data_IF_696590369876
#
_entry.id   IF_696590369876
#
_cell.length_a   1.000
_cell.length_b   1.000
_cell.length_c   1.000
_cell.angle_alpha   90.00
_cell.angle_beta   90.00
_cell.angle_gamma   90.00
#
_symmetry.space_group_name_H-M   'P 1'
#
loop_
_entity.id
_entity.type
_entity.pdbx_description
1 polymer ?
#
# COMPACT_ATOMS: atom_id res chain seq x y z
N UNK A 1 -12.04 34.26 12.92
CA UNK A 1 -10.67 33.21 12.57
C UNK A 1 -9.94 33.27 14.11
N UNK A 2 -10.79 33.47 15.31
CA UNK A 2 -10.60 33.17 16.95
C UNK A 2 -10.14 32.11 17.27
N UNK A 3 -11.55 31.26 17.01
CA UNK A 3 -12.03 30.10 17.45
C UNK A 3 -11.64 28.17 17.27
N UNK A 4 -10.89 28.85 15.47
CA UNK A 4 -10.62 26.92 15.06
C UNK A 4 -9.73 26.06 15.71
N UNK A 5 -9.10 26.31 16.75
CA UNK A 5 -8.62 25.11 17.21
C UNK A 5 -9.36 25.17 18.83
N UNK A 6 -10.17 25.53 19.29
CA UNK A 6 -11.03 25.22 20.13
C UNK A 6 -12.34 24.70 19.86
N UNK A 7 -13.18 24.93 18.84
CA UNK A 7 -13.77 24.08 18.08
C UNK A 7 -13.38 23.12 17.49
N UNK A 8 -12.20 22.58 17.35
CA UNK A 8 -11.79 21.12 16.44
C UNK A 8 -11.30 20.24 18.03
N UNK A 9 -11.11 20.96 18.97
CA UNK A 9 -10.61 20.56 20.42
C UNK A 9 -12.10 19.85 20.90
N UNK A 10 -13.48 20.93 21.19
CA UNK A 10 -14.52 20.42 21.05
C UNK A 10 -15.22 19.43 20.67
N UNK A 11 -14.97 19.11 19.39
CA UNK A 11 -15.37 18.73 18.23
C UNK A 11 -14.56 16.88 18.22
N UNK A 12 -13.85 16.82 18.74
CA UNK A 12 -12.82 15.45 18.98
C UNK A 12 -13.03 15.26 20.07
N UNK A 13 -13.71 15.70 21.05
CA UNK A 13 -13.98 15.77 22.86
C UNK A 13 -15.35 14.81 22.45
N UNK A 14 -16.05 15.59 21.56
CA UNK A 14 -17.67 15.03 21.48
C UNK A 14 -17.98 13.85 20.26
N UNK A 15 -16.71 13.63 19.27
CA UNK A 15 -16.75 12.46 18.72
C UNK A 15 -16.18 10.81 19.48
N UNK A 16 -17.25 10.23 19.44
CA UNK A 16 -16.76 8.72 19.53
C UNK A 16 -15.46 8.48 19.42
N UNK A 17 -14.94 7.35 19.93
CA UNK A 17 -14.02 6.60 19.45
C UNK A 17 -14.07 5.78 18.00
N UNK A 18 -15.35 5.23 17.77
CA UNK A 18 -15.36 5.17 16.25
C UNK A 18 -15.58 5.79 15.36
N UNK A 19 -16.22 7.03 15.55
CA UNK A 19 -16.47 8.12 14.71
C UNK A 19 -15.14 9.07 14.45
N UNK A 20 -13.98 8.39 15.29
CA UNK A 20 -13.10 9.19 14.94
C UNK A 20 -11.77 8.71 14.42
N UNK A 21 -12.24 6.97 14.05
CA UNK A 21 -11.53 5.72 13.45
C UNK A 21 -12.47 5.83 11.86
N UNK A 22 -14.00 6.75 12.02
CA UNK A 22 -14.25 6.31 10.47
C UNK A 22 -13.90 7.84 10.19
N UNK A 23 -13.93 8.86 10.78
CA UNK A 23 -13.06 10.09 10.15
C UNK A 23 -11.55 10.14 9.69
N UNK A 24 -10.75 9.13 10.20
CA UNK A 24 -9.75 8.94 9.93
C UNK A 24 -9.42 7.93 8.96
N UNK A 25 -10.21 7.15 8.68
CA UNK A 25 -10.67 5.49 7.91
C UNK A 25 -11.19 6.67 6.75
N UNK A 26 -11.72 7.55 6.15
CA UNK A 26 -12.02 8.25 5.27
C UNK A 26 -10.97 9.13 4.80
N UNK A 27 -10.54 9.58 5.55
CA UNK A 27 -8.98 10.87 5.05
C UNK A 27 -7.78 9.89 4.62
N UNK A 28 -7.84 8.66 5.09
CA UNK A 28 -6.74 8.18 4.31
C UNK A 28 -7.42 7.74 3.09
N UNK A 29 -8.85 7.35 3.13
CA UNK A 29 -9.33 6.64 1.37
C UNK A 29 -9.11 7.52 0.43
N UNK A 30 -9.77 8.94 0.96
CA UNK A 30 -9.19 10.26 0.13
C UNK A 30 -7.80 10.28 -0.52
N UNK A 31 -6.62 10.19 0.41
CA UNK A 31 -5.95 10.50 0.30
C UNK A 31 -5.29 9.28 -0.88
N UNK A 32 -5.41 8.17 -0.69
CA UNK A 32 -5.21 7.13 -1.33
C UNK A 32 -6.07 7.51 -2.71
N UNK A 33 -7.33 7.53 -2.82
CA UNK A 33 -8.06 7.62 -4.10
C UNK A 33 -7.08 8.31 -4.74
N UNK A 34 -6.59 9.69 -4.48
CA UNK A 34 -5.79 10.55 -5.04
C UNK A 34 -4.94 10.64 -5.64
N UNK A 35 -3.87 9.49 -4.90
CA UNK A 35 -2.83 8.65 -5.95
C UNK A 35 -2.96 7.78 -7.09
N UNK A 36 -4.12 7.23 -6.39
CA UNK A 36 -4.74 5.62 -7.34
C UNK A 36 -5.52 6.08 -8.69
N UNK A 37 -6.29 7.31 -8.51
CA UNK A 37 -6.70 7.84 -10.25
C UNK A 37 -5.67 7.82 -11.06
N UNK A 38 -4.52 8.49 -10.68
CA UNK A 38 -3.62 9.10 -11.88
C UNK A 38 -3.07 8.35 -12.22
N UNK A 39 -2.52 7.35 -11.59
CA UNK A 39 -1.86 6.02 -11.72
C UNK A 39 -2.81 5.59 -12.38
N UNK A 40 -3.92 4.88 -12.61
CA UNK A 40 -4.74 4.08 -13.33
C UNK A 40 -4.59 5.11 -14.73
N UNK A 41 -4.80 6.47 -14.62
CA UNK A 41 -5.44 7.19 -15.69
C UNK A 41 -4.36 7.65 -16.81
N UNK A 42 -2.53 7.43 -16.05
CA UNK A 42 -1.78 7.67 -16.85
C UNK A 42 -1.45 6.06 -17.70
N UNK A 43 -1.84 4.73 -16.49
CA UNK A 43 -1.15 3.65 -17.33
C UNK A 43 -2.16 3.01 -18.52
N UNK A 44 -3.51 3.40 -18.27
CA UNK A 44 -4.60 3.09 -19.43
C UNK A 44 -4.13 4.56 -20.71
N UNK A 45 -3.74 5.70 -20.44
CA UNK A 45 -3.29 6.27 -21.75
C UNK A 45 -2.02 5.64 -22.57
N UNK A 46 -0.86 5.04 -21.61
CA UNK A 46 0.32 4.77 -22.09
C UNK A 46 -0.03 3.71 -23.07
N UNK A 47 -1.25 2.54 -22.48
CA UNK A 47 -1.71 1.59 -23.56
C UNK A 47 -2.18 2.04 -24.81
N UNK A 48 -3.40 3.14 -24.58
CA UNK A 48 -3.69 3.77 -25.61
C UNK A 48 -3.05 4.44 -26.50
N UNK A 49 -2.22 5.19 -26.21
CA UNK A 49 -1.23 6.39 -26.85
C UNK A 49 0.08 5.17 -27.53
N UNK A 50 0.57 4.15 -27.20
CA UNK A 50 1.74 4.12 -27.31
C UNK A 50 1.46 2.76 -28.62
N UNK A 51 0.47 1.67 -27.80
CA UNK A 51 -0.23 0.71 -28.90
C UNK A 51 -0.50 1.23 -30.03
N UNK A 52 -1.59 2.42 -30.48
CA UNK A 52 -2.08 3.54 -31.06
C UNK A 52 -1.26 3.03 -32.40
N UNK A 53 -2.59 2.18 -33.19
CA UNK A 53 -1.79 2.03 -34.84
C UNK A 53 -1.04 0.71 -35.45
N UNK A 54 -0.43 -0.09 -34.28
CA UNK A 54 0.65 -1.19 -33.90
C UNK A 54 -0.22 -2.30 -34.73
N UNK A 55 -0.03 -3.15 -35.58
CA UNK A 55 -0.39 -4.26 -36.06
C UNK A 55 -0.67 -5.44 -34.68
N UNK A 56 -2.03 -5.98 -34.78
CA UNK A 56 -1.70 -7.07 -33.99
C UNK A 56 -1.71 -8.58 -34.89
N UNK A 57 -1.10 -9.69 -34.21
CA UNK A 57 0.51 -9.78 -33.60
C UNK A 57 1.07 -8.68 -34.37
N UNK A 58 1.99 -8.14 -33.95
CA UNK A 58 3.42 -8.02 -34.34
C UNK A 58 4.71 -8.07 -33.52
N UNK A 59 5.98 -8.04 -33.53
CA UNK A 59 7.17 -8.04 -33.06
C UNK A 59 7.10 -6.86 -32.23
N UNK A 60 7.12 -5.74 -32.92
CA UNK A 60 7.05 -4.07 -32.40
C UNK A 60 5.76 -4.16 -31.27
N UNK A 61 4.66 -4.87 -31.73
CA UNK A 61 3.51 -4.37 -30.61
C UNK A 61 3.98 -5.53 -29.50
N UNK A 62 4.57 -6.50 -29.34
CA UNK A 62 5.14 -7.13 -28.46
C UNK A 62 5.70 -6.45 -27.53
N UNK A 63 7.25 -6.06 -28.25
CA UNK A 63 8.31 -5.25 -27.69
C UNK A 63 7.52 -4.02 -26.74
N UNK A 64 6.40 -3.16 -28.04
CA UNK A 64 6.25 -1.95 -27.01
C UNK A 64 5.38 -2.45 -25.73
N UNK A 65 4.57 -3.11 -26.42
CA UNK A 65 3.29 -4.41 -24.85
C UNK A 65 4.69 -4.01 -23.72
N UNK A 66 5.36 -5.35 -23.89
CA UNK A 66 6.92 -5.25 -22.70
C UNK A 66 7.21 -4.00 -22.32
N UNK A 67 7.65 -2.81 -22.53
CA UNK A 67 8.13 -1.84 -21.90
C UNK A 67 7.12 -1.29 -21.31
N UNK A 68 5.56 -1.25 -21.74
CA UNK A 68 4.37 -0.86 -21.22
C UNK A 68 3.87 -1.58 -20.11
N UNK A 69 4.50 -2.58 -19.78
CA UNK A 69 3.82 -3.56 -18.98
C UNK A 69 4.92 -3.19 -17.79
N UNK A 70 6.13 -3.16 -17.97
CA UNK A 70 7.50 -2.82 -17.15
C UNK A 70 6.68 -1.34 -16.40
N UNK A 71 6.57 -0.16 -17.36
CA UNK A 71 6.57 1.31 -16.45
C UNK A 71 5.07 1.17 -16.11
N UNK A 72 3.68 0.03 -15.85
CA UNK A 72 2.50 0.51 -15.63
C UNK A 72 2.83 -0.06 -14.32
N UNK A 73 3.61 -2.04 -14.17
CA UNK A 73 4.64 -2.37 -13.05
C UNK A 73 4.84 -1.64 -11.57
N UNK A 74 5.83 -1.03 -12.45
CA UNK A 74 6.76 0.43 -11.50
C UNK A 74 5.79 1.38 -10.85
N UNK A 75 4.26 2.49 -11.69
CA UNK A 75 3.44 3.17 -11.16
C UNK A 75 2.94 2.08 -9.82
N UNK A 76 2.32 0.88 -10.07
CA UNK A 76 1.68 -0.45 -9.22
C UNK A 76 2.62 -0.52 -8.11
N UNK A 77 4.09 -0.57 -8.41
CA UNK A 77 5.20 -0.51 -7.14
C UNK A 77 4.94 0.67 -6.30
N UNK A 78 5.00 1.88 -6.54
CA UNK A 78 5.10 2.75 -6.24
C UNK A 78 3.74 2.99 -5.36
N UNK A 79 2.43 3.02 -6.05
CA UNK A 79 1.23 2.86 -5.09
C UNK A 79 0.91 2.08 -4.24
N UNK A 80 1.39 1.00 -4.34
CA UNK A 80 1.86 0.01 -2.80
C UNK A 80 2.09 0.72 -2.32
N UNK A 81 3.82 1.03 -2.01
CA UNK A 81 4.54 1.83 -1.16
C UNK A 81 3.85 3.10 -0.78
N UNK A 82 3.01 3.90 -1.64
CA UNK A 82 2.86 4.98 -0.40
C UNK A 82 1.21 5.17 0.13
N UNK A 83 0.43 4.06 -0.01
CA UNK A 83 -0.83 3.63 0.25
C UNK A 83 -0.80 3.18 1.41
N UNK A 84 0.01 1.76 1.13
CA UNK A 84 0.39 0.27 2.20
C UNK A 84 -1.22 0.16 2.45
N UNK A 85 -1.16 -0.35 3.86
CA UNK A 85 -2.81 -1.75 3.90
C UNK A 85 -2.49 -2.73 2.65
N UNK A 86 -4.05 -2.67 2.51
CA UNK A 86 -4.70 -2.80 1.19
C UNK A 86 -3.93 -3.27 -0.20
N UNK A 87 -3.02 -2.05 -0.39
CA UNK A 87 -2.65 -2.08 -1.45
C UNK A 87 -1.09 -2.55 -1.70
N UNK A 88 -0.06 -2.34 -0.49
CA UNK A 88 0.86 -3.31 -0.61
C UNK A 88 0.31 -4.69 -0.48
N UNK A 89 -0.46 -5.37 0.46
CA UNK A 89 -1.11 -7.01 0.55
C UNK A 89 -1.40 -7.20 -1.10
N UNK A 90 -2.20 -6.47 -1.75
CA UNK A 90 -2.51 -6.76 -3.03
C UNK A 90 -1.47 -6.92 -4.03
N UNK A 91 -0.12 -6.01 -3.89
CA UNK A 91 1.25 -5.67 -4.48
C UNK A 91 1.57 -6.98 -4.42
N UNK A 92 1.61 -7.26 -3.38
CA UNK A 92 2.48 -8.89 -2.57
C UNK A 92 1.79 -9.96 -3.47
N UNK A 93 0.96 -9.90 -3.19
CA UNK A 93 -0.37 -11.26 -4.06
C UNK A 93 0.25 -11.10 -5.38
N UNK A 94 0.08 -9.82 -5.99
CA UNK A 94 0.15 -9.73 -7.68
C UNK A 94 1.62 -10.26 -7.68
N UNK A 95 2.91 -9.79 -6.94
CA UNK A 95 3.98 -10.37 -6.75
C UNK A 95 4.28 -12.24 -6.99
N UNK A 96 3.46 -12.91 -6.45
CA UNK A 96 3.06 -13.95 -6.86
C UNK A 96 2.94 -14.96 -7.48
N UNK A 97 2.26 -13.86 -8.48
CA UNK A 97 1.45 -14.79 -9.56
C UNK A 97 2.67 -15.01 -10.91
N UNK A 98 3.31 -15.29 -10.42
CA UNK A 98 4.80 -16.01 -11.41
C UNK A 98 4.61 -16.44 -13.42
N UNK A 99 3.26 -17.64 -12.92
CA UNK A 99 2.81 -17.96 -14.16
C UNK A 99 1.52 -17.64 -14.72
N UNK A 100 0.67 -16.41 -13.68
CA UNK A 100 -0.47 -15.93 -14.55
C UNK A 100 -0.49 -14.46 -15.10
N UNK A 101 1.44 -13.83 -14.42
CA UNK A 101 0.93 -12.57 -15.01
C UNK A 101 2.31 -12.33 -15.81
N UNK A 102 2.26 -11.04 -16.87
CA UNK A 102 3.20 -10.64 -17.25
C UNK A 102 4.58 -10.86 -16.62
N UNK A 103 5.94 -11.01 -16.56
CA UNK A 103 7.37 -10.75 -15.90
C UNK A 103 7.65 -9.63 -15.51
N UNK A 104 7.31 -8.68 -16.13
CA UNK A 104 7.38 -7.50 -15.78
C UNK A 104 6.60 -6.85 -14.89
N UNK A 105 5.57 -7.59 -14.43
CA UNK A 105 4.85 -7.35 -13.31
C UNK A 105 5.32 -8.26 -11.93
N UNK A 106 5.48 -9.13 -12.09
CA UNK A 106 5.96 -10.25 -10.95
C UNK A 106 7.46 -10.03 -10.87
N UNK A 107 8.30 -9.81 -11.14
CA UNK A 107 9.54 -9.18 -11.33
C UNK A 107 9.78 -8.02 -10.88
N UNK A 108 8.73 -6.88 -10.68
CA UNK A 108 8.81 -5.70 -10.12
C UNK A 108 8.10 -5.07 -8.86
N UNK A 109 6.92 -6.39 -8.55
CA UNK A 109 6.51 -6.47 -7.55
C UNK A 109 6.75 -6.95 -6.78
N UNK A 110 7.76 -8.22 -6.70
CA UNK A 110 8.35 -9.62 -5.51
C UNK A 110 9.37 -8.45 -4.55
N UNK A 111 9.52 -7.62 -5.02
CA UNK A 111 9.95 -6.72 -4.05
C UNK A 111 9.60 -6.25 -2.86
N UNK A 112 8.04 -6.05 -2.91
CA UNK A 112 6.86 -5.96 -1.79
C UNK A 112 7.16 -7.25 -0.87
N UNK A 113 7.22 -8.47 -1.21
CA UNK A 113 7.22 -9.69 -0.50
C UNK A 113 8.52 -9.62 0.38
N UNK A 114 9.70 -8.74 -0.22
CA UNK A 114 11.54 -8.57 0.40
C UNK A 114 11.12 -7.94 1.66
N UNK A 115 11.12 -8.91 2.96
CA UNK A 115 11.40 -8.21 4.59
C UNK A 115 10.66 -7.10 4.97
N UNK A 116 9.94 -7.70 6.07
CA UNK A 116 8.83 -6.88 7.03
C UNK A 116 10.09 -5.69 7.56
N UNK A 117 10.24 -4.48 7.49
CA UNK A 117 10.66 -3.98 7.99
C UNK A 117 10.74 -4.36 9.67
N UNK A 118 11.71 -4.47 10.36
CA UNK A 118 11.56 -4.82 11.97
C UNK A 118 11.31 -3.60 12.58
N UNK A 119 9.80 -3.69 13.16
CA UNK A 119 9.32 -2.70 13.73
C UNK A 119 10.53 -2.82 15.06
N UNK A 120 10.55 -1.02 15.54
CA UNK A 120 11.48 -1.25 16.96
C UNK A 120 10.13 -1.91 17.65
N UNK A 121 10.93 -2.58 18.79
CA UNK A 121 10.39 -3.70 19.97
C UNK A 121 9.52 -2.55 21.10
N UNK A 122 10.12 -1.40 21.05
CA UNK A 122 8.99 -0.12 22.15
C UNK A 122 8.03 -0.26 21.05
N UNK A 123 7.56 -0.07 20.13
CA UNK A 123 6.36 -0.22 19.10
C UNK A 123 5.60 -1.14 19.60
N UNK A 124 6.33 -2.35 19.39
CA UNK A 124 5.88 -3.42 19.34
C UNK A 124 4.89 -3.84 20.51
N UNK A 125 6.08 -3.42 22.18
CA UNK A 125 5.46 -4.01 23.14
C UNK A 125 4.52 -3.10 23.59
N UNK A 126 3.93 -1.70 22.72
CA UNK A 126 3.22 -0.75 23.32
C UNK A 126 1.75 -1.35 22.51
N UNK A 127 1.86 -2.47 20.84
CA UNK A 127 0.82 -2.64 20.42
C UNK A 127 0.13 -4.16 20.97
N UNK A 128 0.99 -4.56 21.77
CA UNK A 128 1.02 -5.98 22.16
C UNK A 128 0.34 -5.10 23.83
N UNK A 129 0.37 -4.91 24.31
CA UNK A 129 0.05 -4.03 25.68
C UNK A 129 -1.16 -3.70 25.34
N UNK A 130 -1.68 -2.91 24.49
CA UNK A 130 -3.23 -2.24 23.95
C UNK A 130 -4.30 -3.55 23.43
N UNK A 131 -3.59 -4.74 23.00
CA UNK A 131 -4.48 -5.40 22.15
C UNK A 131 -4.79 -6.94 23.82
N UNK A 132 -3.38 -7.26 24.43
CA UNK A 132 -3.65 -7.63 25.45
C UNK A 132 -4.42 -7.26 26.82
N UNK A 133 -3.73 -5.88 26.95
CA UNK A 133 -4.29 -5.07 28.48
C UNK A 133 -3.06 -5.53 29.60
N UNK A 134 -2.11 -6.54 29.27
CA UNK A 134 -1.00 -6.94 29.96
C UNK A 134 0.65 -6.31 29.82
N UNK A 135 1.48 -6.86 30.48
CA UNK A 135 3.34 -6.22 29.90
C UNK A 135 3.26 -7.14 28.89
N UNK A 136 4.09 -7.12 28.21
CA UNK A 136 4.68 -8.07 27.12
C UNK A 136 5.46 -9.05 28.41
N UNK A 137 5.59 -9.04 29.19
CA UNK A 137 6.50 -10.17 30.31
C UNK A 137 5.57 -10.85 30.95
N UNK A 138 4.49 -10.18 31.40
CA UNK A 138 3.07 -11.22 31.72
C UNK A 138 2.85 -12.12 30.76
N UNK A 139 2.25 -11.79 29.80
CA UNK A 139 2.14 -12.74 28.43
C UNK A 139 2.95 -13.59 27.85
N UNK A 140 3.86 -13.18 28.08
CA UNK A 140 5.05 -13.87 27.33
C UNK A 140 6.39 -14.70 28.11
N UNK A 141 6.44 -16.22 28.51
CA UNK A 141 7.44 -16.97 29.26
C UNK A 141 8.94 -16.53 28.66
N UNK A 142 9.06 -15.99 27.23
CA UNK A 142 10.34 -15.62 26.69
C UNK A 142 9.87 -14.72 25.52
N UNK A 143 10.71 -13.39 25.25
CA UNK A 143 10.28 -13.20 24.03
C UNK A 143 11.65 -12.50 23.15
N UNK A 144 11.94 -13.52 22.18
CA UNK A 144 13.46 -12.73 21.49
C UNK A 144 13.12 -11.34 20.90
N UNK A 145 13.76 -10.80 20.86
CA UNK A 145 14.07 -9.75 20.68
C UNK A 145 14.39 -9.16 18.88
N UNK A 146 15.12 -9.86 18.37
CA UNK A 146 15.75 -10.18 16.98
C UNK A 146 14.36 -10.96 16.18
N UNK A 147 14.16 -10.06 15.41
CA UNK A 147 12.88 -10.94 14.39
C UNK A 147 13.65 -12.16 13.45
N UNK A 148 13.13 -13.55 13.51
CA UNK A 148 13.45 -14.06 12.89
C UNK A 148 13.28 -13.93 10.91
N UNK A 149 12.11 -13.22 10.69
CA UNK A 149 11.52 -13.50 9.48
C UNK A 149 10.95 -11.53 9.34
#
# INVERSE_FOLDING_TARGET
>A
LKYGPAISIVAYFMMTKQMRQDCMGFGISTLNAGRTIPVLTISALDYMYNLRGLKYPSDEYTETRSKIHWRVAKRILWLCKQNGGIYLKSGQYLGSLESMLPKEYTDTLKVLQDKAPSMPLDRLKVVIENDFGETLEQVFSSFDQIPIA
#
